data_IF_084673289238
#
_entry.id   IF_084673289238
#
_cell.length_a   1.000
_cell.length_b   1.000
_cell.length_c   1.000
_cell.angle_alpha   90.00
_cell.angle_beta   90.00
_cell.angle_gamma   90.00
#
_symmetry.space_group_name_H-M   'P 1'
#
loop_
_entity.id
_entity.type
_entity.pdbx_description
1 polymer ?
#
# COMPACT_ATOMS: atom_id res chain seq x y z
N UNK A 1 5.13 -17.51 7.77
CA UNK A 1 6.02 -16.17 7.97
C UNK A 1 6.42 -15.69 6.07
N UNK A 2 6.96 -16.34 5.14
CA UNK A 2 7.61 -15.74 3.35
C UNK A 2 6.51 -15.59 2.93
N UNK A 3 5.44 -16.07 2.75
CA UNK A 3 4.14 -15.35 1.67
C UNK A 3 3.16 -14.72 2.08
N UNK A 4 3.24 -13.76 3.02
CA UNK A 4 2.89 -12.56 3.44
C UNK A 4 3.26 -11.32 2.74
N UNK A 5 4.79 -11.37 2.78
CA UNK A 5 5.58 -10.55 2.33
C UNK A 5 5.23 -10.20 0.50
N UNK A 6 5.13 -11.35 -0.06
CA UNK A 6 5.09 -11.04 -1.97
C UNK A 6 3.73 -10.90 -2.20
N UNK A 7 2.57 -10.62 -1.18
CA UNK A 7 1.42 -10.00 -1.12
C UNK A 7 1.90 -8.32 -1.24
N UNK A 8 2.51 -8.11 -0.29
CA UNK A 8 2.74 -6.30 -0.31
C UNK A 8 3.64 -5.81 -1.36
N UNK A 9 4.43 -6.76 -1.28
CA UNK A 9 5.58 -6.34 -2.84
C UNK A 9 5.00 -6.25 -4.13
N UNK A 10 4.19 -6.65 -4.61
CA UNK A 10 3.24 -6.83 -5.27
C UNK A 10 2.48 -5.90 -5.14
N UNK A 11 1.64 -5.22 -4.53
CA UNK A 11 0.85 -4.29 -4.01
C UNK A 11 1.62 -3.06 -4.43
N UNK A 12 2.71 -2.72 -3.67
CA UNK A 12 3.46 -2.02 -3.87
C UNK A 12 4.00 -1.32 -4.92
N UNK A 13 4.53 -2.90 -5.81
CA UNK A 13 4.83 -2.80 -7.46
C UNK A 13 3.89 -1.78 -8.27
N UNK A 14 2.47 -2.52 -7.98
CA UNK A 14 1.46 -2.29 -9.17
C UNK A 14 1.14 -0.75 -8.86
N UNK A 15 0.89 0.01 -7.47
CA UNK A 15 0.88 1.30 -7.00
C UNK A 15 1.76 2.09 -7.77
N UNK A 16 3.14 1.48 -7.52
CA UNK A 16 4.01 2.55 -7.86
C UNK A 16 4.00 2.71 -9.22
N UNK A 17 3.81 1.21 -10.08
CA UNK A 17 3.35 1.25 -11.55
C UNK A 17 2.27 2.62 -11.73
N UNK A 18 0.89 1.99 -11.37
CA UNK A 18 -0.27 3.28 -11.25
C UNK A 18 -0.07 4.67 -11.44
N UNK A 19 0.72 4.88 -10.38
CA UNK A 19 0.80 6.53 -10.05
C UNK A 19 2.50 6.81 -11.00
N UNK A 20 3.40 6.36 -10.83
CA UNK A 20 4.58 6.81 -11.93
C UNK A 20 4.31 6.85 -13.85
N UNK A 21 3.96 5.40 -13.67
CA UNK A 21 3.42 5.11 -15.28
C UNK A 21 2.29 5.39 -15.98
N UNK A 22 0.98 5.27 -15.13
CA UNK A 22 0.08 6.00 -15.48
C UNK A 22 -0.68 6.97 -14.94
N UNK A 23 0.03 8.16 -14.22
CA UNK A 23 -0.82 8.70 -13.65
C UNK A 23 -2.04 9.00 -12.87
N UNK A 24 -2.18 7.46 -11.87
CA UNK A 24 -3.34 7.13 -11.60
C UNK A 24 -2.98 7.49 -10.30
N UNK A 25 -4.66 8.02 -9.40
CA UNK A 25 -4.11 8.02 -7.99
C UNK A 25 -4.78 6.50 -7.03
N UNK A 26 -4.10 5.63 -6.75
CA UNK A 26 -4.34 4.55 -6.16
C UNK A 26 -5.01 4.47 -4.79
N UNK A 27 -6.04 3.66 -4.35
CA UNK A 27 -6.70 3.64 -3.40
C UNK A 27 -6.78 2.52 -3.41
N UNK A 28 -6.53 2.18 -2.08
CA UNK A 28 -6.66 0.96 -0.97
C UNK A 28 -7.53 0.92 -0.26
N UNK A 29 -8.85 0.09 -0.68
CA UNK A 29 -9.72 -0.33 1.00
C UNK A 29 -9.43 -1.68 1.17
N UNK A 30 -9.41 -1.35 2.23
CA UNK A 30 -9.53 -3.00 3.30
C UNK A 30 -10.47 -3.04 3.80
N UNK A 31 -11.74 -4.52 3.79
CA UNK A 31 -12.65 -4.51 4.01
C UNK A 31 -12.10 -5.68 5.42
N UNK A 32 -13.29 -5.57 6.35
CA UNK A 32 -12.97 -6.08 7.78
C UNK A 32 -11.11 -5.97 8.37
N UNK A 33 -10.79 -5.31 7.90
CA UNK A 33 -9.56 -4.45 8.51
C UNK A 33 -8.84 -4.72 10.06
N UNK A 34 -10.60 -4.84 10.83
CA UNK A 34 -10.02 -5.01 12.34
C UNK A 34 -9.39 -6.70 12.08
N UNK A 35 -9.73 -7.82 11.67
CA UNK A 35 -8.85 -9.31 11.20
C UNK A 35 -7.84 -8.67 11.28
N UNK A 36 -7.35 -7.66 10.68
CA UNK A 36 -5.80 -7.44 10.64
C UNK A 36 -4.46 -7.64 12.11
N UNK A 37 -3.82 -7.86 11.44
CA UNK A 37 -2.82 -7.57 13.09
C UNK A 37 -2.40 -6.15 13.02
N UNK A 38 -1.84 -5.54 14.08
CA UNK A 38 -1.63 -3.85 14.17
C UNK A 38 -0.14 -4.09 13.00
N UNK A 39 0.78 -4.81 13.48
CA UNK A 39 2.05 -4.95 12.31
C UNK A 39 1.57 -5.15 10.96
N UNK A 40 0.75 -5.74 10.73
CA UNK A 40 0.33 -5.64 9.03
C UNK A 40 -0.09 -4.24 8.79
N UNK A 41 -1.08 -3.73 9.37
CA UNK A 41 -1.51 -2.22 9.40
C UNK A 41 -0.71 -1.37 9.06
N UNK A 42 0.41 -1.40 9.87
CA UNK A 42 2.04 -0.55 10.28
C UNK A 42 2.30 -0.51 8.76
N UNK A 43 2.61 -2.08 8.39
CA UNK A 43 3.74 -2.24 7.12
C UNK A 43 2.73 -2.05 5.67
N UNK A 44 1.57 -1.81 5.79
CA UNK A 44 0.98 -1.28 4.92
C UNK A 44 0.71 0.06 4.87
N UNK A 45 0.79 1.00 5.61
CA UNK A 45 0.91 2.59 6.00
C UNK A 45 2.29 2.70 5.77
N UNK A 46 3.20 1.82 6.02
CA UNK A 46 4.62 2.23 5.41
C UNK A 46 5.00 2.26 4.11
N UNK A 47 4.05 0.79 3.23
CA UNK A 47 4.24 0.77 1.97
C UNK A 47 3.47 1.80 1.18
N UNK A 48 2.89 2.55 1.33
CA UNK A 48 1.70 3.41 0.98
C UNK A 48 2.02 5.03 0.98
N UNK A 49 3.35 4.92 2.22
CA UNK A 49 3.01 6.44 2.56
C UNK A 49 5.24 6.61 2.61
N UNK A 50 6.06 5.75 1.48
CA UNK A 50 7.07 5.38 1.35
C UNK A 50 7.86 6.54 0.25
N UNK A 51 6.79 7.82 -0.43
CA UNK A 51 7.29 8.85 -0.82
C UNK A 51 6.98 9.85 -0.17
N UNK A 52 7.99 10.22 0.76
CA UNK A 52 8.32 11.08 1.53
C UNK A 52 8.60 12.75 1.35
N UNK A 53 8.17 13.06 0.21
CA UNK A 53 8.12 13.96 -0.69
C UNK A 53 6.74 14.58 -1.31
N UNK A 54 6.50 15.29 -1.16
CA UNK A 54 5.04 16.23 -1.53
C UNK A 54 3.76 15.82 -2.46
N UNK A 55 3.08 14.47 -2.32
CA UNK A 55 2.40 13.70 -3.43
C UNK A 55 1.93 12.67 -2.64
N UNK A 56 0.41 12.08 -1.93
CA UNK A 56 -0.24 11.22 -1.75
C UNK A 56 -0.27 10.12 -3.16
N UNK A 57 0.40 9.37 -2.91
CA UNK A 57 0.69 7.94 -3.85
C UNK A 57 -0.29 7.14 -3.85
N UNK A 58 -0.95 6.88 -2.58
CA UNK A 58 -2.00 5.75 -1.98
C UNK A 58 -2.34 6.17 -1.09
N UNK A 59 -3.83 6.72 -0.82
CA UNK A 59 -4.89 6.50 0.30
C UNK A 59 -5.18 5.02 0.88
N UNK A 60 -5.21 4.87 2.03
CA UNK A 60 -5.84 3.85 2.86
C UNK A 60 -7.13 4.69 3.73
N UNK A 61 -8.42 4.04 3.50
CA UNK A 61 -9.80 4.37 3.61
C UNK A 61 -9.93 2.94 4.59
#
# INVERSE_FOLDING_TARGET
MAAQYRYFRQVRAESSRLTLESKQLPVLIIDEAHHLRNDVLEDLRLLTNYAMDSDPRLCLL
#
